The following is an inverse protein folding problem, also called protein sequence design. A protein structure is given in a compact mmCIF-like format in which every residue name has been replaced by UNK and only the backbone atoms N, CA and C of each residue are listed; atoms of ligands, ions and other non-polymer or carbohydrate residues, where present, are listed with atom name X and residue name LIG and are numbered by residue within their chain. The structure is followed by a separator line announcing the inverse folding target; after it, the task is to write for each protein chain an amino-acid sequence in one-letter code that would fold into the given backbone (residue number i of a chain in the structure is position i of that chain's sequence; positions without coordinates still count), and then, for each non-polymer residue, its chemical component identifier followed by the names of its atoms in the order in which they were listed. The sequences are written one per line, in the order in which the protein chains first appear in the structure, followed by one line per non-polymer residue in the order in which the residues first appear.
data_IF_616012729854
#
_entry.id   IF_616012729854
#
_cell.length_a   1.000
_cell.length_b   1.000
_cell.length_c   1.000
_cell.angle_alpha   90.00
_cell.angle_beta   90.00
_cell.angle_gamma   90.00
#
_symmetry.space_group_name_H-M   'P 1'
#
loop_
_entity.id
_entity.type
_entity.pdbx_description
1 polymer ?
#
# COMPACT_ATOMS: atom_id res chain seq x y z
N UNK A 1 11.41 5.51 10.53
CA UNK A 1 10.89 3.77 10.92
C UNK A 1 11.46 3.57 11.62
N UNK A 2 10.73 2.80 12.43
CA UNK A 2 10.73 1.87 13.58
C UNK A 2 10.76 0.58 13.37
N UNK A 3 11.71 -0.42 13.61
CA UNK A 3 11.99 -1.97 13.15
C UNK A 3 10.54 -2.70 13.70
N UNK A 4 9.99 -3.48 13.38
CA UNK A 4 8.80 -4.27 13.89
C UNK A 4 9.15 -5.43 14.61
N UNK A 5 8.82 -5.38 15.82
CA UNK A 5 9.26 -6.51 16.75
C UNK A 5 8.87 -7.90 16.49
N UNK A 6 9.66 -8.57 16.34
CA UNK A 6 9.04 -10.38 16.44
C UNK A 6 8.95 -10.69 17.64
N UNK A 7 7.16 -10.66 17.56
CA UNK A 7 6.41 -11.25 18.64
C UNK A 7 6.10 -12.80 18.31
N UNK A 8 6.35 -13.67 18.61
CA UNK A 8 5.39 -14.96 18.30
C UNK A 8 4.06 -15.18 18.15
N UNK A 9 3.97 -15.48 16.96
CA UNK A 9 2.22 -15.15 15.94
C UNK A 9 1.44 -14.24 16.11
N UNK A 10 2.70 -12.73 15.63
CA UNK A 10 2.19 -11.77 15.18
C UNK A 10 1.53 -11.52 13.74
N UNK A 11 0.14 -11.20 13.39
CA UNK A 11 0.37 -10.41 11.86
C UNK A 11 0.32 -8.94 12.27
N UNK A 12 0.90 -8.66 11.17
CA UNK A 12 1.39 -7.04 10.63
C UNK A 12 0.22 -6.92 9.65
N UNK A 13 -0.56 -5.78 10.31
CA UNK A 13 -1.84 -5.18 9.56
C UNK A 13 -1.61 -3.74 9.29
N UNK A 14 -1.54 -3.41 7.77
CA UNK A 14 -1.16 -1.97 7.35
C UNK A 14 -2.35 -1.57 6.22
N UNK A 15 -2.61 -0.31 6.23
CA UNK A 15 -3.37 0.56 5.19
C UNK A 15 -3.19 1.01 4.28
N UNK A 16 -3.28 0.81 3.24
CA UNK A 16 -2.96 1.15 1.83
C UNK A 16 -3.57 2.30 1.36
N UNK A 17 -2.86 2.86 -0.13
CA UNK A 17 -3.03 4.13 -0.05
C UNK A 17 -4.93 4.26 -0.64
N UNK A 18 -5.48 3.14 -0.94
CA UNK A 18 -6.92 3.23 -1.71
C UNK A 18 -7.83 3.09 -0.16
N UNK A 19 -7.64 2.22 0.59
CA UNK A 19 -8.14 2.63 2.15
C UNK A 19 -8.22 4.11 2.91
N UNK A 20 -6.86 4.61 2.53
CA UNK A 20 -6.72 5.91 3.05
C UNK A 20 -7.39 7.05 1.91
N UNK A 21 -7.44 6.66 1.21
CA UNK A 21 -8.08 7.65 0.46
C UNK A 21 -10.03 7.33 0.57
N UNK A 22 -10.28 6.16 0.41
CA UNK A 22 -11.51 6.00 0.70
C UNK A 22 -12.17 6.31 2.03
N UNK A 23 -11.36 6.63 3.24
CA UNK A 23 -11.31 7.03 4.94
C UNK A 23 -11.21 8.31 4.78
N UNK A 24 -10.33 9.62 3.94
CA UNK A 24 -10.43 10.97 3.52
C UNK A 24 -9.01 10.97 4.52
N UNK A 25 -8.70 10.40 4.00
CA UNK A 25 -6.78 10.03 5.31
C UNK A 25 -7.30 10.57 6.86
N UNK A 26 -8.72 10.03 7.42
CA UNK A 26 -8.46 9.08 8.65
C UNK A 26 -7.42 8.32 9.26
N UNK A 27 -7.39 7.80 7.88
CA UNK A 27 -6.32 6.52 7.88
C UNK A 27 -5.17 6.39 6.94
N UNK A 28 -3.93 6.23 7.55
CA UNK A 28 -2.79 7.05 6.74
C UNK A 28 -2.30 5.84 6.37
N UNK A 29 -1.62 5.51 4.94
CA UNK A 29 -0.74 5.03 4.31
C UNK A 29 0.68 4.94 4.51
N UNK A 30 0.82 4.58 5.12
CA UNK A 30 2.24 4.99 5.93
C UNK A 30 3.19 4.22 4.66
N UNK A 31 4.57 4.62 4.53
CA UNK A 31 5.02 4.00 3.38
C UNK A 31 6.06 3.23 4.30
N UNK A 32 6.18 2.25 3.73
CA UNK A 32 7.59 0.78 4.24
C UNK A 32 8.24 0.54 3.02
N UNK A 33 9.34 0.00 3.95
CA UNK A 33 10.32 -0.62 2.63
C UNK A 33 11.00 -2.04 3.41
N UNK A 34 11.32 -3.23 2.69
CA UNK A 34 11.98 -4.19 3.21
C UNK A 34 13.32 -3.98 2.88
N UNK A 35 14.06 -3.75 4.17
CA UNK A 35 15.61 -3.37 4.34
C UNK A 35 16.26 -4.55 4.40
N UNK A 36 17.42 -4.33 3.66
CA UNK A 36 18.35 -5.52 3.33
C UNK A 36 19.62 -5.04 4.92
N UNK A 37 19.98 -6.40 5.40
CA UNK A 37 20.74 -6.72 6.49
C UNK A 37 22.28 -6.09 5.91
N UNK A 38 22.95 -4.93 5.76
CA UNK A 38 23.66 -4.69 5.79
C UNK A 38 25.57 -4.94 6.81
N UNK A 39 24.85 -5.11 7.52
CA UNK A 39 26.05 -5.21 8.90
C UNK A 39 26.14 -7.00 9.21
N UNK A 40 25.45 -7.57 8.13
CA UNK A 40 25.33 -9.31 8.40
C UNK A 40 26.39 -9.46 7.08
N UNK A 41 27.20 -10.47 7.71
CA UNK A 41 28.48 -11.27 6.34
C UNK A 41 27.95 -12.35 5.44
N UNK A 42 25.99 -12.87 6.13
CA UNK A 42 25.75 -13.64 5.29
C UNK A 42 24.21 -13.32 5.98
N UNK A 43 22.76 -13.34 5.06
CA UNK A 43 21.97 -12.96 4.66
C UNK A 43 21.13 -13.62 5.85
N UNK A 44 20.56 -13.42 6.54
CA UNK A 44 19.69 -14.76 7.66
C UNK A 44 18.41 -15.01 6.62
N UNK A 45 18.11 -16.33 6.51
CA UNK A 45 16.51 -16.52 5.33
C UNK A 45 15.57 -15.43 5.92
N UNK A 46 15.08 -14.98 5.30
CA UNK A 46 13.67 -14.02 5.70
C UNK A 46 12.01 -14.67 5.01
N UNK A 47 11.31 -15.45 5.09
CA UNK A 47 10.04 -15.40 4.24
C UNK A 47 9.11 -14.52 4.81
N UNK A 48 8.19 -13.77 3.33
CA UNK A 48 7.03 -13.07 3.74
C UNK A 48 5.93 -13.52 3.14
N UNK A 49 4.94 -13.98 3.64
CA UNK A 49 3.72 -14.15 3.00
C UNK A 49 2.63 -12.63 3.13
N UNK A 50 2.23 -12.15 1.89
CA UNK A 50 1.69 -10.99 2.27
C UNK A 50 -0.01 -11.14 1.53
N UNK A 51 -0.81 -10.78 2.30
CA UNK A 51 -2.34 -11.08 2.04
C UNK A 51 -2.97 -9.93 1.59
N UNK A 52 -3.47 -9.43 0.49
CA UNK A 52 -4.32 -7.92 0.42
C UNK A 52 -5.80 -7.76 0.17
N UNK A 53 -6.23 -7.77 1.21
CA UNK A 53 -7.95 -7.24 1.36
C UNK A 53 -8.32 -6.21 0.44
N UNK A 54 -8.77 -6.42 -1.11
CA UNK A 54 -9.07 -5.62 -1.96
C UNK A 54 -10.86 -5.24 -1.87
N UNK A 55 -11.25 -4.84 -2.05
CA UNK A 55 -12.56 -4.30 -2.31
C UNK A 55 -12.71 -4.88 -4.18
N UNK A 56 -14.18 -5.55 -4.72
CA UNK A 56 -13.79 -5.81 -5.87
C UNK A 56 -14.03 -4.54 -6.57
N UNK A 57 -13.98 -5.12 -8.39
CA UNK A 57 -12.91 -3.51 -8.68
C UNK A 57 -13.79 -2.66 -9.26
N UNK A 58 -15.54 -2.74 -9.40
CA UNK A 58 -16.40 -1.94 -10.17
C UNK A 58 -16.89 -1.60 -8.60
N UNK A 59 -15.94 -1.76 -7.68
CA UNK A 59 -16.43 -0.67 -6.27
C UNK A 59 -16.43 0.78 -6.65
N UNK A 60 -17.31 1.82 -6.19
CA UNK A 60 -16.90 2.87 -6.46
C UNK A 60 -16.42 3.45 -4.95
N UNK A 61 -15.25 3.77 -5.23
CA UNK A 61 -14.48 4.60 -4.23
C UNK A 61 -14.64 5.49 -3.67
N UNK A 62 -16.01 6.24 -2.59
CA UNK A 62 -15.94 8.03 -2.13
C UNK A 62 -16.05 7.77 -1.19
N UNK A 63 -15.76 8.89 -0.21
CA UNK A 63 -15.25 8.73 1.06
C UNK A 63 -16.32 9.51 1.39
N UNK A 64 -17.57 10.44 0.78
CA UNK A 64 -18.57 10.32 1.27
C UNK A 64 -19.67 9.03 1.49
N UNK A 65 -19.32 7.76 1.04
CA UNK A 65 -19.90 6.74 1.77
C UNK A 65 -19.56 6.75 2.93
N UNK A 66 -18.79 7.32 3.70
CA UNK A 66 -18.46 6.80 5.03
C UNK A 66 -18.42 7.97 5.75
N UNK A 67 -18.13 9.27 5.04
CA UNK A 67 -18.46 11.03 6.10
C UNK A 67 -19.27 11.42 4.67
N UNK A 68 -20.71 11.41 5.12
CA UNK A 68 -21.62 12.29 3.78
C UNK A 68 -21.69 13.59 4.38
N UNK A 69 -21.11 14.19 5.43
CA UNK A 69 -21.12 15.58 5.67
C UNK A 69 -19.73 16.49 5.09
N UNK A 70 -18.39 15.58 4.75
CA UNK A 70 -17.37 15.93 4.76
C UNK A 70 -17.35 16.20 3.17
N UNK A 71 -16.58 17.71 2.94
CA UNK A 71 -16.28 17.98 1.50
C UNK A 71 -14.78 16.54 1.00
N UNK A 72 -15.13 15.48 0.26
CA UNK A 72 -14.35 14.71 -0.06
C UNK A 72 -13.00 15.27 -1.10
N UNK A 73 -11.98 14.61 -0.20
CA UNK A 73 -10.42 15.28 -0.81
C UNK A 73 -9.92 14.85 -2.48
N UNK A 74 -10.82 13.88 -2.64
CA UNK A 74 -10.31 13.39 -3.87
C UNK A 74 -11.86 13.19 -4.95
N UNK A 75 -11.58 13.11 -6.04
CA UNK A 75 -13.23 12.18 -7.05
C UNK A 75 -13.28 11.32 -6.62
N UNK A 76 -14.56 10.57 -6.74
CA UNK A 76 -14.52 9.06 -6.77
C UNK A 76 -13.78 8.15 -7.94
N UNK A 77 -13.52 7.11 -7.13
CA UNK A 77 -13.20 6.11 -8.80
C UNK A 77 -12.87 4.73 -8.26
N UNK A 78 -13.32 3.57 -9.50
CA UNK A 78 -13.14 2.44 -9.16
C UNK A 78 -12.20 1.86 -8.21
N UNK A 79 -12.16 0.85 -8.10
CA UNK A 79 -11.36 0.16 -7.29
C UNK A 79 -9.72 0.13 -8.08
N UNK A 80 -10.78 -1.25 -9.48
CA UNK A 80 -9.83 -1.28 -10.10
C UNK A 80 -9.31 -0.06 -11.47
N UNK A 81 -9.73 0.96 -11.37
CA UNK A 81 -8.42 2.11 -12.07
C UNK A 81 -7.48 2.68 -11.02
N UNK A 82 -7.76 3.08 -9.59
CA UNK A 82 -7.15 2.74 -8.94
C UNK A 82 -5.97 1.95 -9.30
N UNK A 83 -6.24 0.66 -9.05
CA UNK A 83 -4.86 -0.52 -8.85
C UNK A 83 -4.19 -0.53 -10.13
N UNK A 84 -5.14 0.09 -11.55
CA UNK A 84 -4.31 -0.05 -12.75
C UNK A 84 -3.55 1.02 -12.67
N UNK A 85 -4.15 2.28 -12.02
CA UNK A 85 -2.82 3.69 -12.20
C UNK A 85 -2.11 3.25 -11.17
N UNK A 86 -1.68 2.85 -10.13
CA UNK A 86 -0.79 2.16 -8.79
C UNK A 86 0.15 1.20 -9.99
N UNK A 87 -0.53 -0.09 -10.57
CA UNK A 87 -0.04 -0.81 -11.08
C UNK A 87 1.18 -0.27 -12.26
N UNK A 88 0.33 0.70 -13.12
CA UNK A 88 1.15 1.10 -14.10
C UNK A 88 2.47 1.88 -13.51
N UNK A 89 1.95 3.14 -12.73
CA UNK A 89 3.15 3.59 -12.22
C UNK A 89 4.38 3.01 -11.60
N UNK A 90 4.44 1.94 -10.43
CA UNK A 90 4.94 1.00 -10.15
C UNK A 90 5.81 0.06 -11.15
N UNK A 91 5.63 0.17 -12.05
CA UNK A 91 5.91 -0.81 -12.99
C UNK A 91 6.68 0.01 -13.99
N UNK A 92 6.02 1.41 -14.68
CA UNK A 92 6.79 2.21 -16.33
C UNK A 92 7.92 2.21 -15.54
N UNK A 93 7.99 2.53 -13.71
CA UNK A 93 9.68 2.79 -13.70
C UNK A 93 10.58 1.59 -13.59
N UNK A 94 10.48 0.47 -14.02
CA UNK A 94 11.43 -0.67 -14.13
C UNK A 94 12.06 -0.74 -15.54
N UNK A 95 11.34 -0.23 -16.34
CA UNK A 95 12.25 0.13 -17.61
C UNK A 95 13.09 1.43 -17.90
N UNK A 96 14.78 1.07 -16.74
CA UNK A 96 15.51 1.91 -16.98
C UNK A 96 16.37 0.83 -17.98
N UNK A 97 16.32 1.59 -18.84
CA UNK A 97 17.28 1.24 -20.17
C UNK A 97 18.94 0.70 -19.52
N UNK A 98 19.15 -0.05 -19.94
CA UNK A 98 20.92 -0.71 -19.39
C UNK A 98 21.60 0.29 -20.11
N UNK A 99 22.30 1.13 -19.13
CA UNK A 99 22.95 2.41 -19.99
C UNK A 99 23.55 2.35 -20.79
N UNK A 100 23.73 3.86 -21.68
CA UNK A 100 24.37 4.29 -22.61
C UNK A 100 25.65 5.01 -21.15
#
# INVERSE_FOLDING_TARGET
MLPTTRGNLALLVHVDDLLARWSNHRLIATPHRVMADHDADIWPERYSMVYFCCPAKETIIDSRDLFPDEPPLYPPITAGDHLSERLNQAYQHSYRQPGT
#
